data_IF_695457459934
#
_entry.id   IF_695457459934
#
_cell.length_a   1.000
_cell.length_b   1.000
_cell.length_c   1.000
_cell.angle_alpha   90.00
_cell.angle_beta   90.00
_cell.angle_gamma   90.00
#
_symmetry.space_group_name_H-M   'P 1'
#
loop_
_entity.id
_entity.type
_entity.pdbx_description
1 polymer ?
#
# COMPACT_ATOMS: atom_id res chain seq x y z
N UNK A 1 10.78 9.12 -9.22
CA UNK A 1 9.65 9.83 -9.19
C UNK A 1 8.49 9.29 -9.78
N UNK A 2 8.79 9.69 -11.45
CA UNK A 2 8.04 9.47 -12.84
C UNK A 2 8.12 7.34 -12.80
N UNK A 3 9.22 6.88 -12.70
CA UNK A 3 8.81 5.62 -12.40
C UNK A 3 7.97 4.76 -11.36
N UNK A 4 7.77 5.22 -10.31
CA UNK A 4 7.41 4.72 -8.94
C UNK A 4 6.13 5.46 -8.72
N UNK A 5 5.87 6.52 -9.28
CA UNK A 5 4.44 7.10 -9.65
C UNK A 5 3.80 6.37 -10.67
N UNK A 6 4.48 5.84 -11.86
CA UNK A 6 3.36 4.78 -12.64
C UNK A 6 3.35 3.68 -12.06
N UNK A 7 4.06 2.87 -11.30
CA UNK A 7 3.98 1.67 -10.74
C UNK A 7 3.17 1.80 -9.78
N UNK A 8 3.07 2.51 -9.04
CA UNK A 8 1.58 2.86 -7.82
C UNK A 8 0.34 3.06 -7.92
N UNK A 9 0.48 3.94 -9.44
CA UNK A 9 -0.99 4.37 -10.03
C UNK A 9 -0.80 2.43 -11.12
N UNK A 10 -0.23 2.10 -11.41
CA UNK A 10 -0.76 1.01 -12.08
C UNK A 10 -1.06 -0.43 -11.33
N UNK A 11 -0.62 -0.31 -10.18
CA UNK A 11 -1.38 -1.27 -9.36
C UNK A 11 -2.52 -0.66 -8.36
N UNK A 12 -2.37 -0.26 -8.06
CA UNK A 12 -3.85 0.85 -7.82
C UNK A 12 -5.17 0.43 -9.14
N UNK A 13 -5.02 0.90 -10.03
CA UNK A 13 -5.36 0.98 -11.12
C UNK A 13 -6.06 -1.04 -11.59
N UNK A 14 -5.03 -1.87 -11.31
CA UNK A 14 -5.41 -3.29 -11.04
C UNK A 14 -6.27 -3.62 -10.51
N UNK A 15 -5.90 -3.05 -9.16
CA UNK A 15 -6.83 -3.58 -7.59
C UNK A 15 -8.26 -3.28 -7.83
N UNK A 16 -8.83 -1.36 -8.03
CA UNK A 16 -9.86 -1.20 -8.68
C UNK A 16 -10.56 -2.05 -9.55
N UNK A 17 -9.85 -2.22 -10.46
CA UNK A 17 -10.47 -3.71 -11.50
C UNK A 17 -11.04 -4.94 -11.18
N UNK A 18 -9.95 -5.30 -9.96
CA UNK A 18 -10.28 -6.81 -9.61
C UNK A 18 -11.52 -6.24 -8.21
N UNK A 19 -11.54 -5.28 -8.29
CA UNK A 19 -12.24 -5.30 -6.51
C UNK A 19 -11.74 -5.67 -5.18
N UNK A 20 -10.50 -5.28 -5.26
CA UNK A 20 -9.19 -5.81 -4.27
C UNK A 20 -8.47 -4.43 -3.85
N UNK A 21 -8.04 -5.22 -2.39
CA UNK A 21 -6.95 -3.81 -2.04
C UNK A 21 -5.55 -3.92 -2.92
N UNK A 22 -5.39 -2.61 -3.09
CA UNK A 22 -4.11 -2.29 -3.49
C UNK A 22 -3.10 -3.24 -2.75
N UNK A 23 -1.86 -3.84 -3.59
CA UNK A 23 -0.97 -4.27 -2.63
C UNK A 23 -0.38 -3.36 -1.97
N UNK A 24 0.45 -3.99 -0.54
CA UNK A 24 1.58 -3.01 0.12
C UNK A 24 2.45 -2.36 -1.11
N UNK A 25 3.03 -2.62 -1.96
CA UNK A 25 4.12 -2.55 -3.11
C UNK A 25 3.50 -0.84 -3.38
N UNK A 26 2.25 -0.72 -3.36
CA UNK A 26 1.61 0.42 -4.11
C UNK A 26 1.98 1.78 -3.25
N UNK A 27 1.79 1.33 -1.90
CA UNK A 27 1.64 2.54 -1.45
C UNK A 27 3.45 2.71 -0.62
N UNK A 28 4.17 1.92 -0.70
CA UNK A 28 5.67 2.04 -0.56
C UNK A 28 6.41 2.21 -2.00
N UNK A 29 5.79 2.39 -3.88
CA UNK A 29 6.07 2.77 -4.60
C UNK A 29 5.90 4.51 -4.45
N UNK A 30 4.57 4.86 -3.37
CA UNK A 30 4.39 6.25 -3.18
C UNK A 30 5.29 6.84 -2.77
N UNK A 31 5.88 6.44 -1.43
CA UNK A 31 6.48 6.47 -0.63
C UNK A 31 7.99 6.78 -1.22
N UNK A 32 8.48 5.91 -1.79
CA UNK A 32 9.56 5.95 -2.90
C UNK A 32 9.98 6.98 -3.56
N UNK A 33 8.68 7.54 -4.30
CA UNK A 33 9.11 8.61 -5.29
C UNK A 33 9.18 9.79 -4.06
N UNK A 34 7.66 10.08 -3.23
CA UNK A 34 8.28 11.18 -2.20
C UNK A 34 9.48 11.31 -1.95
N UNK A 35 10.29 10.30 -1.24
CA UNK A 35 11.90 10.01 -1.28
C UNK A 35 12.59 10.89 -2.14
N UNK A 36 12.05 9.79 -3.70
CA UNK A 36 12.94 10.66 -4.79
C UNK A 36 12.65 12.28 -4.78
N UNK A 37 11.67 12.44 -4.59
CA UNK A 37 11.64 14.04 -4.62
C UNK A 37 12.22 15.01 -3.39
N UNK A 38 12.34 14.54 -1.83
CA UNK A 38 13.17 15.10 -1.11
C UNK A 38 14.55 15.11 -1.38
N UNK A 39 14.62 13.61 -2.01
CA UNK A 39 16.12 13.77 -2.59
C UNK A 39 16.55 14.77 -3.61
N UNK A 40 16.09 14.92 -4.84
CA UNK A 40 15.99 16.30 -5.30
C UNK A 40 15.94 17.58 -5.26
N UNK A 41 15.12 17.82 -3.83
CA UNK A 41 15.42 19.34 -3.54
C UNK A 41 16.53 19.18 -2.39
N UNK A 42 17.00 18.40 -1.77
CA UNK A 42 18.26 18.32 -1.50
C UNK A 42 18.78 18.55 -2.08
N UNK A 43 19.43 17.66 -3.18
CA UNK A 43 20.41 18.02 -3.93
C UNK A 43 20.33 19.53 -4.72
N UNK A 44 19.06 20.50 -4.96
CA UNK A 44 18.74 21.79 -5.69
C UNK A 44 19.22 22.99 -4.61
N UNK A 45 18.95 22.25 -2.93
CA UNK A 45 18.97 23.56 -2.05
C UNK A 45 20.83 23.37 -1.57
N UNK A 46 21.23 22.10 -1.74
CA UNK A 46 22.94 21.89 -1.36
C UNK A 46 23.93 22.20 -2.66
N UNK A 47 23.45 22.18 -3.55
CA UNK A 47 24.58 21.86 -5.05
C UNK A 47 24.89 23.08 -5.30
N UNK A 48 26.51 23.00 -5.71
CA UNK A 48 26.82 24.92 -6.01
C UNK A 48 26.77 24.63 -7.75
N UNK A 49 26.13 25.85 -8.15
CA UNK A 49 26.28 25.92 -9.64
C UNK A 49 27.41 25.74 -10.17
N UNK A 50 27.51 25.41 -11.21
CA UNK A 50 28.50 25.90 -12.05
C UNK A 50 28.75 26.88 -12.66
N UNK A 51 30.04 27.48 -13.45
CA UNK A 51 30.89 28.79 -13.22
C UNK A 51 29.61 29.45 -14.92
N UNK A 52 29.40 28.57 -15.74
CA UNK A 52 29.04 28.34 -17.04
C UNK A 52 27.55 27.54 -17.14
N UNK A 53 26.46 28.00 -16.23
CA UNK A 53 25.16 27.48 -16.37
C UNK A 53 24.06 28.35 -17.20
N UNK A 54 23.54 27.63 -17.98
CA UNK A 54 22.73 28.06 -19.16
C UNK A 54 21.31 28.37 -18.35
N UNK A 55 20.88 29.00 -17.99
CA UNK A 55 19.51 29.65 -17.19
C UNK A 55 18.34 28.78 -17.77
N UNK A 56 18.39 28.83 -19.18
CA UNK A 56 17.29 28.43 -19.93
C UNK A 56 17.16 26.51 -19.20
N UNK A 57 18.16 26.05 -19.87
CA UNK A 57 18.46 24.63 -19.23
C UNK A 57 17.95 24.42 -18.11
N UNK A 58 18.25 25.19 -16.82
CA UNK A 58 17.86 24.82 -15.44
C UNK A 58 16.63 25.55 -15.30
N UNK A 59 16.45 26.46 -16.32
CA UNK A 59 14.63 26.91 -15.93
C UNK A 59 13.69 25.45 -16.23
N UNK A 60 13.97 24.59 -17.24
CA UNK A 60 13.32 23.65 -18.04
C UNK A 60 13.57 22.29 -17.36
N UNK A 61 14.70 22.50 -16.83
CA UNK A 61 14.68 21.04 -15.21
C UNK A 61 13.99 21.60 -14.22
N UNK A 62 13.93 22.78 -14.00
CA UNK A 62 13.42 23.05 -12.70
C UNK A 62 11.81 22.95 -12.94
N UNK A 63 10.71 23.42 -13.57
CA UNK A 63 9.78 22.82 -14.47
C UNK A 63 9.59 21.65 -14.48
N UNK A 64 10.26 20.78 -15.23
CA UNK A 64 10.09 18.97 -15.46
C UNK A 64 10.09 18.68 -14.01
N UNK A 65 11.42 19.30 -13.12
CA UNK A 65 11.11 18.95 -11.84
C UNK A 65 9.80 19.14 -11.14
N UNK A 66 9.12 19.96 -10.80
CA UNK A 66 8.06 20.82 -10.31
C UNK A 66 6.77 19.84 -10.84
N UNK A 67 6.67 19.87 -11.68
CA UNK A 67 5.44 18.76 -12.64
C UNK A 67 5.94 17.19 -12.13
N UNK A 68 7.34 16.87 -11.93
CA UNK A 68 7.13 15.48 -11.74
C UNK A 68 6.81 15.08 -10.20
N UNK A 69 6.93 16.73 -9.27
CA UNK A 69 6.27 17.03 -7.73
C UNK A 69 4.99 16.92 -7.59
N UNK A 70 4.59 17.69 -8.98
CA UNK A 70 2.49 17.17 -9.22
C UNK A 70 2.08 15.80 -9.12
N UNK A 71 2.85 15.80 -10.44
CA UNK A 71 2.17 14.20 -10.34
C UNK A 71 2.43 13.37 -9.37
N UNK A 72 3.40 13.27 -8.34
CA UNK A 72 3.55 12.34 -6.92
C UNK A 72 2.34 12.99 -6.16
N UNK A 73 1.99 14.23 -6.13
CA UNK A 73 0.53 14.78 -4.93
C UNK A 73 -0.50 14.20 -5.87
N UNK A 74 -0.70 14.24 -6.90
CA UNK A 74 -1.81 13.45 -7.71
C UNK A 74 -2.03 11.76 -7.38
N UNK A 75 -0.86 11.22 -7.85
CA UNK A 75 -0.73 9.95 -7.38
C UNK A 75 -1.17 9.44 -5.74
N UNK A 76 -0.07 9.93 -4.63
CA UNK A 76 -0.66 9.68 -3.30
C UNK A 76 -2.00 10.31 -2.80
N UNK A 77 -2.54 11.22 -3.30
CA UNK A 77 -4.27 11.80 -3.52
C UNK A 77 -5.38 10.26 -4.20
N UNK A 78 -4.74 9.79 -5.05
CA UNK A 78 -5.61 8.89 -5.77
C UNK A 78 -4.89 7.58 -5.22
N UNK A 79 -4.53 7.54 -4.29
CA UNK A 79 -3.85 6.00 -3.75
C UNK A 79 -4.97 6.37 -2.14
N UNK A 80 -5.27 7.48 -1.41
CA UNK A 80 -5.92 7.90 -0.58
C UNK A 80 -7.10 7.86 -0.83
N UNK A 81 -7.91 8.38 -1.99
CA UNK A 81 -9.38 8.31 -2.27
C UNK A 81 -9.70 6.13 -2.80
N UNK A 82 -8.81 5.91 -3.17
CA UNK A 82 -9.16 4.09 -3.29
C UNK A 82 -9.07 3.59 -1.98
N UNK A 83 -8.09 3.98 -1.08
CA UNK A 83 -8.09 3.69 0.25
C UNK A 83 -9.74 4.00 1.02
N UNK A 84 -9.96 4.84 0.69
CA UNK A 84 -11.35 5.24 1.19
C UNK A 84 -12.77 4.60 0.30
N UNK A 85 -12.31 4.42 -0.74
CA UNK A 85 -13.33 4.00 -1.60
C UNK A 85 -13.32 2.13 -1.47
N UNK A 86 -12.22 1.77 -1.10
CA UNK A 86 -12.30 -0.09 -0.61
C UNK A 86 -13.28 -0.24 0.31
N UNK A 87 -13.19 0.62 1.67
CA UNK A 87 -13.54 0.47 3.13
C UNK A 87 -14.89 0.79 2.65
N UNK A 88 -15.49 1.59 1.90
CA UNK A 88 -17.44 1.59 1.63
C UNK A 88 -18.19 0.32 1.05
N UNK A 89 -17.27 0.07 -0.07
CA UNK A 89 -17.76 -0.86 -1.09
C UNK A 89 -17.09 -2.37 -0.88
N UNK A 90 -16.49 -2.49 0.48
CA UNK A 90 -15.89 -3.92 0.31
C UNK A 90 -15.16 -4.89 -0.51
N UNK A 91 -14.36 -4.19 -0.81
CA UNK A 91 -13.16 -5.01 -1.34
C UNK A 91 -12.23 -5.73 -0.78
N UNK A 92 -12.48 -6.83 -1.89
CA UNK A 92 -11.61 -8.34 -1.15
C UNK A 92 -9.98 -7.85 -0.52
N UNK A 93 -9.97 -7.85 1.10
CA UNK A 93 -8.43 -8.17 1.22
C UNK A 93 -7.62 -8.61 0.20
N UNK A 94 -6.14 -8.59 0.26
CA UNK A 94 -5.15 -9.52 0.05
C UNK A 94 -5.25 -10.64 1.25
N UNK A 95 -5.73 -12.23 0.71
CA UNK A 95 -5.24 -12.64 2.01
C UNK A 95 -4.25 -12.59 2.79
N UNK A 96 -4.09 -12.16 3.21
CA UNK A 96 -2.56 -12.71 4.45
C UNK A 96 -2.79 -13.93 5.13
N UNK A 97 -1.90 -14.31 4.44
CA UNK A 97 -1.86 -15.62 5.22
C UNK A 97 -1.11 -15.75 6.14
N UNK A 98 -1.79 -15.10 7.80
CA UNK A 98 -1.20 -15.23 9.05
C UNK A 98 -2.39 -14.48 9.29
N UNK A 99 -2.88 -15.48 10.88
CA UNK A 99 -3.73 -15.04 11.69
C UNK A 99 -5.12 -14.67 11.22
N UNK A 100 -5.72 -16.33 11.01
CA UNK A 100 -7.08 -16.66 11.27
C UNK A 100 -6.40 -16.87 12.98
N UNK A 101 -6.43 -15.52 13.87
CA UNK A 101 -6.59 -15.92 15.17
C UNK A 101 -8.15 -16.04 15.49
N UNK A 102 -8.97 -16.98 14.99
CA UNK A 102 -9.96 -17.98 15.46
C UNK A 102 -9.97 -17.57 17.10
N UNK A 103 -10.41 -16.54 17.27
CA UNK A 103 -10.82 -16.59 19.32
C UNK A 103 -11.95 -17.86 19.67
N UNK A 104 -12.11 -18.42 18.56
CA UNK A 104 -13.74 -19.57 19.73
C UNK A 104 -11.58 -20.41 19.57
N UNK A 105 -11.60 -20.84 20.98
CA UNK A 105 -11.14 -22.06 21.73
C UNK A 105 -11.15 -23.31 20.62
N UNK A 106 -9.84 -23.65 19.98
CA UNK A 106 -9.79 -24.73 19.24
C UNK A 106 -9.25 -25.57 20.86
N UNK A 107 -10.22 -26.67 21.36
CA UNK A 107 -9.74 -27.60 22.01
C UNK A 107 -9.58 -29.03 21.25
N UNK A 108 -8.17 -29.06 21.03
CA UNK A 108 -7.79 -30.19 20.37
C UNK A 108 -8.11 -31.80 21.54
N UNK A 109 -8.71 -32.67 20.58
CA UNK A 109 -8.76 -33.79 21.39
C UNK A 109 -7.75 -34.56 21.50
N UNK A 110 -7.35 -34.89 22.43
CA UNK A 110 -6.10 -36.09 23.22
C UNK A 110 -6.62 -37.44 22.85
N UNK A 111 -5.91 -37.99 21.69
CA UNK A 111 -6.39 -39.44 21.04
C UNK A 111 -5.55 -39.74 22.67
N UNK A 112 -5.99 -40.93 23.61
CA UNK A 112 -5.38 -41.78 24.46
C UNK A 112 -6.67 -42.84 24.47
N UNK A 113 -6.36 -43.90 23.46
CA UNK A 113 -7.25 -44.68 23.15
C UNK A 113 -7.98 -45.49 24.66
N UNK A 114 -9.03 -44.60 24.62
CA UNK A 114 -10.28 -45.94 24.76
C UNK A 114 -11.66 -45.15 25.11
N UNK A 115 -12.43 -45.62 23.86
CA UNK A 115 -13.81 -45.32 24.20
C UNK A 115 -14.30 -44.39 24.79
N UNK A 116 -14.84 -43.10 24.35
CA UNK A 116 -15.36 -42.02 25.18
C UNK A 116 -17.48 -42.72 24.16
N UNK A 117 -17.99 -43.25 25.46
CA UNK A 117 -19.48 -43.17 25.59
C UNK A 117 -19.85 -41.78 26.09
N UNK A 118 -20.84 -41.11 25.36
CA UNK A 118 -21.49 -40.34 25.62
C UNK A 118 -23.00 -40.74 26.12
N UNK A 119 -23.05 -40.36 27.76
CA UNK A 119 -24.58 -40.65 28.18
C UNK A 119 -25.26 -38.92 28.06
N UNK A 120 -26.43 -38.87 27.45
CA UNK A 120 -26.90 -37.77 27.14
C UNK A 120 -27.58 -37.71 28.70
N UNK A 121 -28.03 -37.36 29.78
CA UNK A 121 -29.02 -37.00 31.24
C UNK A 121 -29.83 -35.62 30.59
N UNK A 122 -31.00 -35.97 30.20
CA UNK A 122 -31.72 -35.36 30.22
C UNK A 122 -32.61 -34.57 31.77
N UNK A 123 -32.10 -33.50 31.60
CA UNK A 123 -33.07 -32.61 32.69
C UNK A 123 -33.99 -31.61 32.44
N UNK A 124 -35.38 -32.72 32.80
CA UNK A 124 -36.79 -32.31 32.13
C UNK A 124 -36.94 -31.50 33.48
N UNK A 125 -37.86 -30.44 33.48
CA UNK A 125 -38.51 -29.42 34.07
C UNK A 125 -38.05 -28.95 35.79
#
# INVERSE_FOLDING_TARGET
MSTESSKALAEIAAAIKKMRWPPQSAEAHVQSAKSAADRLRSVLQYSSLPPKLDLQEVASLLVAASVLIDVIRCADGIAAAVGELEREVGFEGLKTTEAAINRHGIVSPVDDGDHVVVEIQAAAD
#
